data_IF_750967849382
#
_entry.id   IF_750967849382
#
_cell.length_a   1.000
_cell.length_b   1.000
_cell.length_c   1.000
_cell.angle_alpha   90.00
_cell.angle_beta   90.00
_cell.angle_gamma   90.00
#
_symmetry.space_group_name_H-M   'P 1'
#
loop_
_entity.id
_entity.type
_entity.pdbx_description
1 polymer ?
#
# COMPACT_ATOMS: atom_id res chain seq x y z
N UNK A 1 -0.44 -11.53 16.74
CA UNK A 1 -0.62 -12.42 14.86
C UNK A 1 -1.81 -13.42 15.12
N UNK A 2 -2.25 -13.40 14.10
CA UNK A 2 -3.90 -14.09 13.94
C UNK A 2 -4.96 -12.56 13.59
N UNK A 3 -4.39 -11.72 12.85
CA UNK A 3 -5.91 -11.08 12.53
C UNK A 3 -5.75 -11.58 11.64
N UNK A 4 -7.84 -11.77 11.18
CA UNK A 4 -7.46 -11.82 9.38
C UNK A 4 -7.55 -10.92 8.81
N UNK A 5 -7.24 -10.90 7.62
CA UNK A 5 -7.05 -9.58 6.64
C UNK A 5 -7.59 -10.37 5.09
N UNK A 6 -9.19 -10.12 5.20
CA UNK A 6 -9.42 -11.35 4.20
C UNK A 6 -9.40 -10.13 3.01
N UNK A 7 -9.65 -10.64 1.28
CA UNK A 7 -9.75 -9.67 0.21
C UNK A 7 -10.77 -8.41 0.48
N UNK A 8 -10.00 -7.24 -0.05
CA UNK A 8 -11.05 -6.13 -0.16
C UNK A 8 -10.37 -5.34 -1.25
N UNK A 9 -10.94 -4.37 -1.77
CA UNK A 9 -11.09 -3.13 -2.34
C UNK A 9 -9.22 -3.51 -3.03
N UNK A 10 -9.32 -4.68 -3.75
CA UNK A 10 -8.41 -5.03 -4.53
C UNK A 10 -8.75 -5.42 -6.11
N UNK A 11 -9.77 -5.11 -6.53
CA UNK A 11 -10.32 -5.68 -7.72
C UNK A 11 -9.83 -4.67 -8.71
N UNK A 12 -9.62 -3.18 -8.61
CA UNK A 12 -9.44 -1.79 -9.16
C UNK A 12 -7.88 -1.68 -9.26
N UNK A 13 -6.88 -1.75 -10.48
CA UNK A 13 -5.77 -1.00 -10.43
C UNK A 13 -5.42 0.27 -9.69
N UNK A 14 -4.69 -0.51 -9.24
CA UNK A 14 -3.85 0.36 -7.85
C UNK A 14 -2.82 1.67 -8.50
N UNK A 15 -3.16 2.60 -8.21
CA UNK A 15 -2.37 3.96 -8.67
C UNK A 15 -1.32 4.53 -7.85
N UNK A 16 -0.26 5.34 -8.37
CA UNK A 16 0.55 6.33 -7.51
C UNK A 16 0.07 6.98 -6.22
N UNK A 17 1.02 6.34 -4.97
CA UNK A 17 0.12 6.87 -4.29
C UNK A 17 -0.94 6.21 -3.48
N UNK A 18 -1.27 4.77 -4.00
CA UNK A 18 -1.81 4.31 -2.89
C UNK A 18 -1.28 3.14 -2.18
N UNK A 19 -1.88 3.40 -0.59
CA UNK A 19 -1.83 2.79 0.40
C UNK A 19 -2.10 1.08 0.20
N UNK A 20 -1.00 -0.21 0.20
CA UNK A 20 -1.55 -1.27 0.28
C UNK A 20 -1.44 -1.98 1.14
N UNK A 21 -1.89 -3.13 1.40
CA UNK A 21 -1.32 -4.05 2.32
C UNK A 21 -2.27 -5.67 1.84
N UNK A 22 -0.85 -6.49 2.10
CA UNK A 22 -1.00 -7.91 1.63
C UNK A 22 -2.57 -8.71 2.40
N UNK A 23 -3.20 -8.91 1.39
CA UNK A 23 -4.57 -10.02 2.50
C UNK A 23 -4.23 -11.13 2.24
N UNK A 24 -4.87 -12.07 3.09
CA UNK A 24 -4.61 -13.48 3.43
C UNK A 24 -4.23 -14.37 2.37
N UNK A 25 -4.48 -13.92 1.08
CA UNK A 25 -4.20 -15.18 -0.13
C UNK A 25 -2.42 -14.74 -0.48
N UNK A 26 -1.80 -13.93 0.30
CA UNK A 26 -0.41 -12.91 -0.11
C UNK A 26 0.50 -13.88 0.89
N UNK A 27 0.29 -15.15 1.39
CA UNK A 27 1.30 -16.06 1.61
C UNK A 27 2.35 -15.41 3.00
N UNK A 28 3.55 -15.51 2.94
CA UNK A 28 4.11 -15.36 4.15
C UNK A 28 4.70 -13.36 3.74
N UNK A 29 3.86 -12.66 2.72
CA UNK A 29 3.74 -11.34 2.74
C UNK A 29 2.87 -10.68 3.21
N UNK A 30 1.81 -11.87 3.90
CA UNK A 30 0.31 -10.93 4.57
C UNK A 30 0.60 -10.05 5.63
N UNK A 31 0.18 -8.76 5.76
CA UNK A 31 0.50 -7.93 6.56
C UNK A 31 1.43 -6.87 6.23
N UNK A 32 2.09 -7.08 4.94
CA UNK A 32 2.79 -6.34 4.79
C UNK A 32 2.44 -5.12 3.89
N UNK A 33 2.49 -4.15 4.36
CA UNK A 33 2.46 -2.66 4.04
C UNK A 33 3.02 -2.25 2.60
N UNK A 34 3.15 -1.51 1.85
CA UNK A 34 3.26 -1.01 0.61
C UNK A 34 2.92 0.34 0.39
N UNK A 35 3.55 1.56 -0.98
CA UNK A 35 3.32 2.22 -1.44
C UNK A 35 3.32 1.93 -2.80
N UNK A 36 2.41 2.52 -3.14
CA UNK A 36 2.77 1.79 -5.27
C UNK A 36 3.11 3.09 -5.64
N UNK A 37 4.37 2.84 -5.93
CA UNK A 37 5.28 4.05 -7.42
C UNK A 37 4.96 3.82 -8.58
N UNK A 38 4.09 2.54 -9.47
CA UNK A 38 3.97 2.25 -10.35
C UNK A 38 2.17 1.89 -10.13
N UNK A 39 1.47 2.58 -11.42
CA UNK A 39 0.50 1.26 -11.72
C UNK A 39 0.31 0.12 -11.88
N UNK A 40 -0.60 -0.45 -11.23
CA UNK A 40 -1.20 -2.18 -11.29
C UNK A 40 -1.63 -2.68 -10.79
N UNK A 41 -2.37 -3.95 -10.96
CA UNK A 41 -3.29 -4.91 -10.23
C UNK A 41 -2.67 -5.81 -9.83
N UNK A 42 -3.11 -5.94 -8.42
CA UNK A 42 -2.65 -7.49 -7.47
C UNK A 42 -4.05 -8.01 -6.68
N UNK A 43 -4.63 -8.67 -7.17
CA UNK A 43 -5.68 -9.38 -6.48
C UNK A 43 -5.49 -9.78 -4.41
N UNK A 44 -3.96 -9.75 -4.25
CA UNK A 44 -3.05 -10.43 -3.06
C UNK A 44 -3.46 -9.41 -2.33
N UNK A 45 -3.78 -8.19 -2.64
CA UNK A 45 -3.25 -6.61 -1.77
C UNK A 45 -4.66 -6.22 -1.59
N UNK A 46 -4.71 -5.25 -0.72
CA UNK A 46 -6.54 -4.31 -0.31
C UNK A 46 -5.35 -2.93 0.03
N UNK A 47 -6.42 -2.46 -0.96
CA UNK A 47 -6.38 -0.94 -1.02
C UNK A 47 -6.98 -0.33 0.49
N UNK A 48 -6.35 -0.15 1.38
CA UNK A 48 -6.35 0.82 2.80
C UNK A 48 -6.20 2.18 2.74
N UNK A 49 -5.68 3.19 2.06
CA UNK A 49 -5.52 4.23 1.78
C UNK A 49 -5.01 5.16 0.60
N UNK A 50 -4.35 6.58 0.67
CA UNK A 50 -4.12 6.87 -0.87
C UNK A 50 -3.42 8.04 0.09
N UNK A 51 -2.36 8.23 -0.65
CA UNK A 51 -1.55 9.96 -0.37
C UNK A 51 -2.04 11.08 -1.27
N UNK A 52 -2.24 11.49 -0.67
CA UNK A 52 -2.96 13.20 -1.39
C UNK A 52 -2.15 13.80 -2.06
N UNK A 53 -2.08 14.08 -3.49
CA UNK A 53 -1.80 14.13 -4.36
C UNK A 53 -0.98 15.61 -4.20
N UNK A 54 -0.93 16.16 -3.38
CA UNK A 54 -0.10 17.32 -3.36
C UNK A 54 1.56 16.98 -2.72
N UNK A 55 1.45 15.90 -2.56
CA UNK A 55 2.26 15.51 -1.51
C UNK A 55 3.21 14.15 -2.25
N UNK A 56 2.78 13.64 -3.20
CA UNK A 56 3.60 12.65 -3.96
C UNK A 56 4.84 12.98 -4.27
N UNK A 57 4.98 14.56 -4.36
CA UNK A 57 6.37 14.72 -4.98
C UNK A 57 7.70 13.99 -3.54
N UNK A 58 6.77 13.77 -2.44
CA UNK A 58 7.83 13.14 -0.94
C UNK A 58 8.16 11.93 -1.42
N UNK A 59 7.53 10.87 -2.07
CA UNK A 59 7.78 9.73 -2.69
C UNK A 59 9.09 9.51 -3.35
N UNK A 60 9.62 10.36 -4.01
CA UNK A 60 11.07 10.57 -4.51
C UNK A 60 12.15 10.79 -3.51
N UNK A 61 12.00 10.77 -2.50
CA UNK A 61 12.74 11.36 -1.38
C UNK A 61 12.79 9.93 -0.23
N UNK A 62 11.85 8.49 -0.39
CA UNK A 62 12.20 7.78 0.12
C UNK A 62 13.28 6.93 0.00
N UNK A 63 14.33 7.26 0.32
CA UNK A 63 15.55 6.19 -0.12
C UNK A 63 15.56 5.23 0.81
N UNK A 64 16.46 4.02 0.29
CA UNK A 64 17.00 2.70 1.00
C UNK A 64 17.21 3.03 2.32
N UNK A 65 16.32 2.51 3.33
CA UNK A 65 16.83 2.92 4.52
C UNK A 65 16.40 3.84 5.47
N UNK A 66 15.43 4.97 4.78
CA UNK A 66 14.52 5.78 5.12
C UNK A 66 13.38 5.76 6.03
N UNK A 67 13.32 6.34 6.93
CA UNK A 67 12.22 6.12 7.92
C UNK A 67 11.10 7.49 7.17
N UNK A 68 10.17 7.09 7.37
CA UNK A 68 8.58 8.07 6.91
C UNK A 68 7.65 7.41 8.27
N UNK A 69 6.64 8.50 8.42
CA UNK A 69 5.60 7.96 9.17
C UNK A 69 3.83 8.33 8.12
N UNK A 70 3.14 8.03 8.40
CA UNK A 70 1.57 8.70 7.63
C UNK A 70 1.17 9.37 8.84
N UNK A 71 0.64 10.35 8.55
CA UNK A 71 -0.31 11.62 9.34
C UNK A 71 -1.55 11.65 8.68
N UNK A 72 -2.81 11.44 9.74
CA UNK A 72 -3.89 11.83 9.05
C UNK A 72 -4.12 13.21 8.60
N UNK A 73 -4.92 13.44 7.51
CA UNK A 73 -5.22 14.78 7.38
C UNK A 73 -5.82 15.85 8.23
#
# INVERSE_FOLDING_TARGET
KDAKNEAHDNENEFQIGDVVIGNDTFGKYKNELQIVLEPHRDARKNKVGAIVPEEHLLLDFIHPWSKFKFIEK
#
